data_IF_674177607014
#
_entry.id   IF_674177607014
#
_cell.length_a   1.000
_cell.length_b   1.000
_cell.length_c   1.000
_cell.angle_alpha   90.00
_cell.angle_beta   90.00
_cell.angle_gamma   90.00
#
_symmetry.space_group_name_H-M   'P 1'
#
loop_
_entity.id
_entity.type
_entity.pdbx_description
1 polymer ?
#
# COMPACT_ATOMS: atom_id res chain seq x y z
N UNK A 1 -1.25 -13.94 28.12
CA UNK A 1 -1.63 -13.66 27.14
C UNK A 1 -1.75 -11.47 27.09
N UNK A 2 -1.73 -11.00 26.38
CA UNK A 2 -2.00 -9.41 26.39
C UNK A 2 -3.56 -9.32 25.95
N UNK A 3 -4.34 -9.07 27.23
CA UNK A 3 -5.51 -9.06 26.71
C UNK A 3 -5.99 -7.98 25.86
N UNK A 4 -5.46 -7.06 25.57
CA UNK A 4 -5.66 -5.78 25.27
C UNK A 4 -4.79 -6.25 23.44
N UNK A 5 -4.12 -7.23 23.45
CA UNK A 5 -3.75 -7.38 22.30
C UNK A 5 -5.00 -7.93 20.88
N UNK A 6 -5.84 -8.90 21.40
CA UNK A 6 -6.90 -9.98 21.22
C UNK A 6 -8.10 -8.85 21.32
N UNK A 7 -8.13 -7.61 22.23
CA UNK A 7 -9.32 -6.70 21.81
C UNK A 7 -8.84 -5.90 20.76
N UNK A 8 -7.73 -5.45 20.49
CA UNK A 8 -7.46 -4.66 19.27
C UNK A 8 -7.71 -5.82 18.18
N UNK A 9 -7.07 -6.83 17.89
CA UNK A 9 -7.05 -7.69 16.60
C UNK A 9 -8.96 -7.73 16.22
N UNK A 10 -9.76 -8.41 17.45
CA UNK A 10 -11.33 -8.10 17.12
C UNK A 10 -11.09 -6.79 16.25
N UNK A 11 -10.49 -5.83 16.32
CA UNK A 11 -11.40 -4.48 15.57
C UNK A 11 -10.77 -4.66 14.29
N UNK A 12 -9.88 -5.38 13.42
CA UNK A 12 -9.33 -5.67 12.43
C UNK A 12 -10.50 -6.21 11.51
N UNK A 13 -10.26 -5.96 10.22
CA UNK A 13 -10.50 -6.29 9.35
C UNK A 13 -10.77 -8.31 8.81
N UNK A 14 -10.16 -9.00 9.19
CA UNK A 14 -9.75 -9.89 9.40
C UNK A 14 -10.46 -10.33 10.68
N UNK A 15 -10.23 -9.72 11.87
CA UNK A 15 -10.37 -10.47 13.45
C UNK A 15 -12.25 -9.92 13.45
N UNK A 16 -12.54 -8.90 12.80
CA UNK A 16 -14.02 -9.05 13.21
C UNK A 16 -14.56 -9.95 12.69
N UNK A 17 -14.70 -10.51 11.39
CA UNK A 17 -15.10 -11.39 10.92
C UNK A 17 -15.31 -13.04 11.48
N UNK A 18 -14.67 -13.05 12.17
CA UNK A 18 -14.09 -14.25 12.90
C UNK A 18 -14.94 -14.43 13.99
N UNK A 19 -15.67 -15.88 13.94
CA UNK A 19 -16.24 -16.53 15.37
C UNK A 19 -15.51 -16.54 16.76
N UNK A 20 -14.23 -16.78 16.26
CA UNK A 20 -13.58 -17.26 17.18
C UNK A 20 -11.67 -16.76 17.53
N UNK A 21 -11.67 -16.27 18.97
CA UNK A 21 -10.36 -15.96 19.10
C UNK A 21 -9.46 -16.86 18.33
N UNK A 22 -8.83 -16.85 17.90
CA UNK A 22 -7.42 -17.77 16.90
C UNK A 22 -6.46 -17.92 17.90
N UNK A 23 -6.18 -16.70 18.57
CA UNK A 23 -4.99 -16.83 19.93
C UNK A 23 -5.27 -17.51 20.95
N UNK A 24 -6.34 -17.48 21.65
CA UNK A 24 -6.60 -17.93 22.83
C UNK A 24 -6.51 -19.89 22.61
N UNK A 25 -5.61 -20.36 22.62
CA UNK A 25 -5.38 -21.82 22.70
C UNK A 25 -4.41 -22.36 23.93
N UNK A 26 -5.48 -23.03 24.94
CA UNK A 26 -4.86 -23.18 26.14
C UNK A 26 -4.05 -24.66 26.49
N UNK A 27 -4.05 -25.55 24.99
CA UNK A 27 -3.62 -26.43 24.95
C UNK A 27 -2.53 -26.30 23.33
N UNK A 28 -0.96 -25.49 23.45
CA UNK A 28 0.10 -25.92 22.55
C UNK A 28 1.22 -26.48 22.67
N UNK A 29 1.28 -27.03 21.16
CA UNK A 29 2.44 -27.97 21.27
C UNK A 29 3.66 -27.29 21.35
N UNK A 30 4.67 -28.14 22.04
CA UNK A 30 6.28 -27.29 22.67
C UNK A 30 6.55 -26.58 21.33
N UNK A 31 6.45 -26.70 20.27
CA UNK A 31 7.10 -26.09 19.17
C UNK A 31 6.64 -24.67 19.46
N UNK A 32 5.36 -24.40 20.19
CA UNK A 32 4.86 -22.83 20.10
C UNK A 32 5.86 -21.78 20.95
N UNK A 33 7.15 -22.99 21.83
CA UNK A 33 8.18 -21.97 22.39
C UNK A 33 9.03 -20.90 21.89
N UNK A 34 9.12 -21.53 20.48
CA UNK A 34 9.95 -20.61 19.47
C UNK A 34 9.20 -19.96 18.87
N UNK A 35 7.95 -19.12 18.58
CA UNK A 35 7.13 -18.16 18.28
C UNK A 35 6.40 -17.57 18.53
N UNK A 36 6.36 -16.31 18.52
CA UNK A 36 5.09 -15.13 18.37
C UNK A 36 4.21 -15.61 17.88
N UNK A 37 2.98 -15.37 18.58
CA UNK A 37 1.51 -15.02 17.52
C UNK A 37 1.68 -13.55 17.46
N UNK A 38 1.61 -13.45 16.62
CA UNK A 38 1.55 -11.97 15.62
C UNK A 38 0.11 -11.85 14.23
N UNK A 39 -0.36 -10.81 14.17
CA UNK A 39 -1.54 -10.56 13.06
C UNK A 39 -0.59 -9.46 12.23
N UNK A 40 -0.82 -9.51 10.70
CA UNK A 40 -0.50 -8.66 9.82
C UNK A 40 -1.41 -6.93 9.62
N UNK A 41 -0.03 -6.07 9.97
CA UNK A 41 -0.81 -5.13 10.19
C UNK A 41 -1.93 -4.73 9.30
N UNK A 42 -2.06 -4.73 8.00
CA UNK A 42 -2.81 -4.58 7.06
C UNK A 42 -3.90 -4.30 7.07
N UNK A 43 -4.14 -6.20 7.37
CA UNK A 43 -5.84 -6.59 7.43
C UNK A 43 -6.35 -7.26 8.78
N UNK A 44 -5.18 -7.43 9.81
CA UNK A 44 -5.45 -8.34 10.90
C UNK A 44 -5.33 -9.78 10.81
N UNK A 45 -4.64 -10.45 9.31
CA UNK A 45 -4.14 -11.86 9.49
C UNK A 45 -4.11 -12.26 10.20
N UNK A 46 -4.12 -13.66 10.63
CA UNK A 46 -2.92 -13.67 12.16
C UNK A 46 -2.14 -15.37 11.79
N UNK A 47 -0.62 -14.48 12.17
CA UNK A 47 0.42 -15.41 11.68
C UNK A 47 1.19 -15.86 12.94
N UNK A 48 2.10 -16.47 12.74
CA UNK A 48 3.11 -16.85 13.47
C UNK A 48 4.69 -16.59 13.51
N UNK A 49 5.02 -15.77 14.10
CA UNK A 49 6.59 -15.08 13.78
C UNK A 49 7.48 -16.24 14.67
N UNK A 50 8.82 -16.75 14.09
CA UNK A 50 9.62 -17.07 14.90
C UNK A 50 10.77 -16.54 15.76
N UNK A 51 10.76 -16.51 17.05
CA UNK A 51 11.77 -15.76 17.86
C UNK A 51 13.45 -15.60 17.37
N UNK A 52 13.80 -16.76 16.63
CA UNK A 52 15.06 -17.22 16.35
C UNK A 52 15.89 -16.13 15.15
N UNK A 53 14.53 -15.86 13.89
CA UNK A 53 14.60 -15.84 12.60
C UNK A 53 13.64 -14.92 12.07
N UNK A 54 12.86 -14.28 12.96
CA UNK A 54 11.97 -13.45 12.16
C UNK A 54 11.12 -13.88 11.45
N UNK A 55 11.02 -15.21 10.78
CA UNK A 55 10.36 -15.38 9.73
C UNK A 55 9.08 -15.78 10.37
N UNK A 56 7.89 -15.20 9.15
CA UNK A 56 6.41 -15.03 9.38
C UNK A 56 5.66 -16.27 8.77
N UNK A 57 5.34 -17.37 9.69
CA UNK A 57 4.53 -18.53 9.05
C UNK A 57 2.97 -17.68 9.52
N UNK A 58 2.13 -18.36 8.31
CA UNK A 58 0.61 -19.07 8.40
C UNK A 58 0.51 -19.20 10.01
N UNK A 59 -0.86 -18.78 10.75
CA UNK A 59 -1.36 -19.25 11.96
C UNK A 59 -1.58 -20.44 12.06
N UNK A 60 -1.46 -21.42 12.72
CA UNK A 60 -1.72 -23.07 12.89
C UNK A 60 -3.31 -23.05 12.96
N UNK A 61 -3.97 -22.40 13.44
CA UNK A 61 -5.54 -22.30 13.48
C UNK A 61 -6.42 -21.73 12.80
N UNK A 62 -5.37 -20.57 11.50
CA UNK A 62 -5.98 -20.56 10.19
C UNK A 62 -6.07 -21.62 9.03
N UNK A 63 -6.85 -21.88 8.84
CA UNK A 63 -7.53 -22.94 7.77
C UNK A 63 -7.03 -24.24 8.82
N UNK A 64 -6.92 -24.93 9.54
CA UNK A 64 -7.16 -26.32 10.33
C UNK A 64 -5.45 -26.88 9.97
N UNK A 65 -4.44 -25.99 9.58
CA UNK A 65 -3.45 -26.03 9.02
C UNK A 65 -2.35 -26.88 9.72
N UNK A 66 -2.56 -27.06 11.39
CA UNK A 66 -1.43 -27.76 12.44
C UNK A 66 -0.36 -27.06 12.96
N UNK A 67 0.57 -27.46 13.49
CA UNK A 67 1.51 -26.88 13.94
C UNK A 67 3.06 -27.33 12.90
N UNK A 68 2.86 -28.21 11.69
CA UNK A 68 3.44 -29.47 10.87
C UNK A 68 4.61 -28.01 10.39
N UNK A 69 4.21 -26.67 9.90
CA UNK A 69 4.67 -26.13 9.38
C UNK A 69 5.66 -25.05 9.99
N UNK A 70 5.90 -24.81 11.50
CA UNK A 70 6.46 -23.95 12.51
C UNK A 70 7.64 -25.55 13.03
N UNK A 71 7.10 -26.76 13.05
CA UNK A 71 8.16 -27.97 13.49
C UNK A 71 9.04 -28.01 12.30
N UNK A 72 8.90 -28.04 10.88
CA UNK A 72 9.63 -27.90 9.89
C UNK A 72 10.75 -26.66 9.71
N UNK A 73 9.84 -25.59 10.28
CA UNK A 73 10.75 -24.20 10.23
C UNK A 73 11.86 -24.57 11.15
N UNK A 74 11.77 -24.51 12.75
CA UNK A 74 12.43 -25.20 13.80
C UNK A 74 13.95 -26.00 13.26
N UNK A 75 13.35 -27.13 12.62
CA UNK A 75 14.42 -28.21 12.00
C UNK A 75 15.25 -27.91 10.88
N UNK A 76 14.76 -26.64 9.96
CA UNK A 76 15.24 -26.16 9.01
C UNK A 76 16.42 -25.75 8.85
N UNK A 77 17.64 -25.74 7.98
CA UNK A 77 19.04 -25.70 8.01
C UNK A 77 18.63 -23.62 8.35
N UNK A 78 17.92 -23.17 7.60
CA UNK A 78 17.36 -21.75 7.60
C UNK A 78 17.00 -20.61 8.86
N UNK A 79 16.64 -21.55 9.83
CA UNK A 79 15.96 -21.00 11.14
C UNK A 79 17.62 -20.75 11.72
N UNK A 80 18.46 -21.84 11.85
CA UNK A 80 19.55 -22.16 12.33
C UNK A 80 20.62 -21.16 12.11
N UNK A 81 20.74 -20.92 11.01
CA UNK A 81 21.57 -19.93 10.18
C UNK A 81 21.59 -18.42 10.76
N UNK A 82 20.10 -17.92 10.91
CA UNK A 82 20.50 -16.84 11.53
C UNK A 82 19.99 -16.39 12.98
N UNK A 83 21.05 -16.71 13.84
CA UNK A 83 21.24 -16.42 14.85
C UNK A 83 22.27 -15.15 15.15
N UNK A 84 21.53 -14.34 14.71
CA UNK A 84 21.58 -12.39 15.26
C UNK A 84 21.49 -12.62 16.56
N UNK A 85 21.85 -12.38 17.46
CA UNK A 85 21.67 -12.11 19.13
C UNK A 85 20.73 -11.27 18.88
N UNK A 86 19.87 -11.62 20.11
CA UNK A 86 18.80 -11.10 20.42
C UNK A 86 19.00 -9.25 20.59
N UNK A 87 18.83 -8.56 19.19
CA UNK A 87 18.32 -7.39 19.71
C UNK A 87 16.73 -7.54 20.24
N UNK A 88 16.67 -7.12 21.56
CA UNK A 88 15.19 -7.03 22.38
C UNK A 88 14.27 -6.29 21.73
N UNK A 89 12.94 -6.59 21.08
CA UNK A 89 11.91 -5.94 20.15
C UNK A 89 11.59 -4.32 20.60
N UNK A 90 11.94 -4.69 21.42
CA UNK A 90 12.05 -3.09 21.95
C UNK A 90 13.06 -2.08 21.87
N UNK A 91 14.16 -2.71 20.96
CA UNK A 91 15.66 -1.77 20.70
C UNK A 91 15.89 -1.52 19.67
N UNK A 92 14.90 -2.42 18.22
CA UNK A 92 14.30 -2.98 17.21
C UNK A 92 13.08 -1.90 16.83
N UNK A 93 12.02 -1.52 17.26
CA UNK A 93 10.86 -0.98 17.62
C UNK A 93 11.22 0.46 17.92
N UNK A 94 12.47 0.38 19.10
CA UNK A 94 12.87 2.45 19.16
C UNK A 94 14.06 2.57 18.06
N UNK A 95 14.69 1.70 16.89
CA UNK A 95 15.34 2.06 16.12
C UNK A 95 14.32 2.00 15.34
N UNK A 96 13.28 1.63 14.88
CA UNK A 96 12.58 1.77 13.89
C UNK A 96 11.53 2.71 14.45
N UNK A 97 11.42 3.54 15.36
CA UNK A 97 10.59 4.41 15.90
C UNK A 97 11.27 5.74 15.29
N UNK A 98 13.09 5.69 15.75
CA UNK A 98 13.74 7.03 15.25
C UNK A 98 14.06 6.64 13.88
N UNK A 99 13.75 5.80 13.17
CA UNK A 99 13.59 5.34 11.87
C UNK A 99 11.87 5.31 11.53
N UNK A 100 11.06 6.17 11.98
CA UNK A 100 9.74 6.47 11.38
C UNK A 100 10.19 6.59 10.33
N UNK A 101 9.70 6.24 9.07
CA UNK A 101 9.92 6.65 7.86
C UNK A 101 10.00 8.42 8.15
N UNK A 102 11.22 8.63 7.96
CA UNK A 102 11.18 10.28 8.32
C UNK A 102 10.12 10.72 7.34
N UNK A 103 9.51 11.72 7.85
CA UNK A 103 8.52 12.29 6.99
C UNK A 103 9.22 12.77 5.48
N UNK A 104 9.18 11.83 4.77
CA UNK A 104 10.11 12.26 3.79
C UNK A 104 10.33 13.51 3.06
N UNK A 105 11.41 14.31 3.56
CA UNK A 105 11.74 15.42 3.47
C UNK A 105 11.87 15.95 2.65
N UNK A 106 10.59 16.77 1.77
CA UNK A 106 10.88 17.68 0.16
C UNK A 106 12.76 18.01 0.45
N UNK A 107 13.65 16.71 -0.37
CA UNK A 107 14.70 17.22 -1.15
C UNK A 107 15.01 17.62 -2.75
N UNK A 108 15.26 18.68 -3.41
CA UNK A 108 15.36 18.70 -4.61
C UNK A 108 16.31 17.50 -5.21
N UNK A 109 16.66 16.56 -4.66
CA UNK A 109 17.62 15.37 -5.13
C UNK A 109 16.33 14.39 -5.33
N UNK A 110 15.82 14.25 -4.04
CA UNK A 110 14.61 13.14 -4.57
C UNK A 110 13.39 13.27 -5.36
N UNK A 111 13.28 14.53 -5.33
CA UNK A 111 12.00 15.17 -6.93
C UNK A 111 12.46 15.02 -7.75
N UNK A 112 13.93 15.38 -8.20
CA UNK A 112 15.18 15.12 -9.55
C UNK A 112 14.34 13.71 -9.84
N UNK A 113 15.07 12.63 -8.84
CA UNK A 113 15.00 11.39 -9.21
C UNK A 113 13.64 10.71 -9.46
N UNK A 114 12.45 11.23 -8.43
CA UNK A 114 11.46 11.07 -8.44
C UNK A 114 10.67 11.18 -10.20
N UNK A 115 11.08 12.53 -11.14
CA UNK A 115 10.78 13.07 -11.85
C UNK A 115 11.05 11.97 -13.34
N UNK A 116 12.58 11.48 -12.86
CA UNK A 116 13.46 10.44 -13.97
C UNK A 116 12.85 9.12 -13.61
N UNK A 117 12.68 8.69 -12.31
CA UNK A 117 11.69 7.27 -12.66
C UNK A 117 10.20 7.51 -13.43
N UNK A 118 10.09 8.39 -12.90
CA UNK A 118 8.58 8.84 -13.37
C UNK A 118 8.32 8.87 -15.21
N UNK A 119 9.38 9.62 -15.83
CA UNK A 119 9.39 9.64 -17.17
C UNK A 119 9.72 8.65 -17.95
N UNK A 120 11.05 7.60 -17.19
CA UNK A 120 11.45 6.53 -17.76
C UNK A 120 10.89 5.10 -17.65
N UNK A 121 9.85 5.29 -16.30
CA UNK A 121 9.17 4.09 -16.51
C UNK A 121 7.85 4.44 -16.92
N UNK A 122 7.11 5.04 -17.39
CA UNK A 122 5.99 5.19 -18.30
C UNK A 122 6.85 5.51 -20.20
N UNK A 123 7.81 5.54 -20.00
CA UNK A 123 8.43 6.09 -21.80
C UNK A 123 8.08 7.16 -22.09
N UNK A 124 8.10 8.04 -21.26
CA UNK A 124 7.35 9.93 -21.70
C UNK A 124 8.59 10.23 -22.21
N UNK A 125 8.30 11.14 -23.10
CA UNK A 125 9.19 12.23 -24.02
C UNK A 125 9.18 13.05 -22.82
N UNK A 126 11.30 13.17 -22.48
CA UNK A 126 11.65 14.75 -21.49
C UNK A 126 11.40 15.78 -21.60
N UNK A 127 11.02 16.22 -22.85
CA UNK A 127 9.78 17.21 -23.09
C UNK A 127 8.98 17.85 -22.05
N UNK A 128 7.79 16.78 -21.82
CA UNK A 128 7.23 16.76 -20.94
C UNK A 128 7.18 17.72 -19.61
N UNK A 129 8.33 18.02 -19.14
CA UNK A 129 8.70 18.39 -17.70
C UNK A 129 8.97 19.91 -18.37
N UNK A 130 8.68 20.13 -19.52
CA UNK A 130 8.78 21.87 -20.16
C UNK A 130 7.05 22.06 -20.56
N UNK A 131 6.16 20.81 -20.61
CA UNK A 131 5.00 20.97 -21.17
C UNK A 131 3.89 22.23 -20.30
N UNK A 132 3.44 23.25 -20.43
CA UNK A 132 3.05 23.97 -19.72
C UNK A 132 1.61 23.80 -18.88
N UNK A 133 0.94 22.16 -19.57
CA UNK A 133 -0.18 22.00 -18.88
C UNK A 133 0.28 20.65 -17.60
N UNK A 134 1.64 20.30 -17.57
CA UNK A 134 2.60 19.65 -16.54
C UNK A 134 2.42 20.39 -15.87
N UNK A 135 3.22 21.87 -15.79
CA UNK A 135 3.70 22.44 -14.54
C UNK A 135 2.14 23.41 -13.94
N UNK A 136 1.09 23.64 -14.81
CA UNK A 136 -0.26 23.84 -14.39
C UNK A 136 -0.58 22.79 -13.40
N UNK A 137 -1.06 21.78 -13.39
CA UNK A 137 -1.00 20.08 -12.73
C UNK A 137 -0.35 20.29 -11.50
N UNK A 138 0.94 20.71 -11.34
CA UNK A 138 1.62 20.73 -10.18
C UNK A 138 1.17 22.18 -9.48
N UNK A 139 1.09 23.12 -10.03
CA UNK A 139 0.31 24.28 -9.33
C UNK A 139 -0.88 23.88 -8.76
N UNK A 140 -1.64 23.00 -9.34
CA UNK A 140 -3.00 23.01 -8.72
C UNK A 140 -2.83 22.02 -7.91
N UNK A 141 -1.72 21.02 -7.74
CA UNK A 141 -1.77 19.82 -6.67
C UNK A 141 -1.44 20.64 -5.58
N UNK A 142 -0.49 21.62 -5.57
CA UNK A 142 0.11 22.98 -4.58
C UNK A 142 -0.83 23.68 -3.97
N UNK A 143 -1.67 23.89 -4.40
CA UNK A 143 -3.45 24.53 -3.95
C UNK A 143 -4.02 23.56 -2.96
N UNK A 144 -4.07 22.89 -3.24
CA UNK A 144 -4.94 21.96 -2.34
C UNK A 144 -5.01 21.90 -1.27
N UNK A 145 -5.78 21.40 -0.48
CA UNK A 145 -5.62 21.96 1.41
C UNK A 145 -4.89 20.81 1.99
N UNK A 146 -4.84 19.35 1.10
CA UNK A 146 -3.82 18.01 1.55
C UNK A 146 -3.97 17.68 0.53
N UNK A 147 -2.98 16.57 0.53
CA UNK A 147 -2.40 15.66 -1.05
C UNK A 147 -3.80 15.11 -1.75
N UNK A 148 -4.00 15.58 -3.14
CA UNK A 148 -4.84 15.41 -3.78
C UNK A 148 -4.60 13.79 -4.17
N UNK A 149 -6.16 13.10 -3.77
CA UNK A 149 -6.16 12.14 -4.29
C UNK A 149 -6.40 11.36 -5.68
N UNK A 150 -5.39 10.97 -6.52
CA UNK A 150 -5.21 10.59 -7.87
C UNK A 150 -6.18 10.05 -8.09
N UNK A 151 -7.45 10.47 -9.16
CA UNK A 151 -8.83 9.88 -9.92
C UNK A 151 -7.84 8.56 -10.61
N UNK A 152 -8.99 7.32 -10.78
CA UNK A 152 -9.14 6.30 -11.01
C UNK A 152 -8.70 6.92 -12.84
N UNK A 153 -8.39 5.45 -13.70
CA UNK A 153 -8.35 5.33 -15.25
C UNK A 153 -10.19 5.63 -15.54
N UNK A 154 -10.75 4.90 -14.53
CA UNK A 154 -12.31 5.12 -15.57
C UNK A 154 -13.04 6.42 -14.84
N UNK A 155 -12.48 7.05 -13.85
CA UNK A 155 -13.10 8.62 -13.04
C UNK A 155 -12.45 9.51 -14.46
N UNK A 156 -11.17 9.27 -14.83
CA UNK A 156 -10.42 9.98 -15.90
C UNK A 156 -11.05 10.36 -17.07
N UNK A 157 -11.10 9.25 -17.48
CA UNK A 157 -12.29 8.73 -19.11
C UNK A 157 -13.62 9.06 -19.18
N UNK A 158 -14.37 8.93 -17.66
CA UNK A 158 -15.64 8.97 -17.73
C UNK A 158 -15.65 10.88 -17.50
N UNK A 159 -15.24 11.74 -17.11
CA UNK A 159 -14.81 13.23 -17.21
C UNK A 159 -14.81 13.54 -18.23
N UNK A 160 -13.54 13.35 -18.99
CA UNK A 160 -12.73 13.15 -20.43
C UNK A 160 -13.96 13.38 -21.10
N UNK A 161 -14.64 11.84 -21.50
CA UNK A 161 -16.32 12.60 -22.01
C UNK A 161 -17.81 13.34 -21.98
N UNK A 162 -17.87 13.96 -20.86
CA UNK A 162 -18.11 14.63 -19.96
C UNK A 162 -18.10 16.17 -20.65
N UNK A 163 -16.85 16.75 -20.65
CA UNK A 163 -15.92 17.38 -20.56
C UNK A 163 -15.79 17.93 -22.55
N UNK A 164 -16.12 16.67 -23.19
CA UNK A 164 -15.95 17.01 -24.14
C UNK A 164 -17.35 17.36 -24.86
N UNK A 165 -18.58 16.26 -24.36
CA UNK A 165 -19.92 16.63 -24.51
C UNK A 165 -20.16 17.64 -24.49
N UNK A 166 -19.95 18.88 -23.33
CA UNK A 166 -20.38 19.87 -22.80
C UNK A 166 -19.76 21.09 -23.90
N UNK A 167 -18.37 20.51 -24.03
CA UNK A 167 -17.67 21.47 -24.76
C UNK A 167 -18.12 21.50 -26.73
N UNK A 168 -19.01 20.59 -26.94
CA UNK A 168 -19.49 20.19 -28.04
C UNK A 168 -20.55 21.15 -28.02
N UNK A 169 -21.22 20.69 -27.18
CA UNK A 169 -23.01 21.47 -26.85
C UNK A 169 -22.72 23.31 -27.07
N UNK A 170 -21.55 23.34 -25.87
CA UNK A 170 -21.42 24.88 -25.82
C UNK A 170 -21.09 25.65 -27.20
N UNK A 171 -20.47 25.12 -28.15
CA UNK A 171 -19.75 25.78 -29.49
C UNK A 171 -20.57 25.66 -30.16
N UNK A 172 -21.32 24.47 -30.48
CA UNK A 172 -22.91 24.53 -31.05
C UNK A 172 -23.73 25.77 -30.76
N UNK A 173 -24.07 26.05 -29.59
CA UNK A 173 -25.27 27.43 -28.86
C UNK A 173 -24.32 28.29 -29.62
N UNK A 174 -22.81 28.36 -29.80
CA UNK A 174 -22.36 29.81 -29.97
C UNK A 174 -22.33 29.93 -31.59
N UNK A 175 -22.63 29.04 -32.15
CA UNK A 175 -22.97 29.23 -33.70
C UNK A 175 -23.85 30.22 -34.39
N UNK A 176 -23.91 31.00 -35.29
CA UNK A 176 -25.17 31.62 -35.53
C UNK A 176 -25.89 31.25 -36.35
N UNK A 177 -27.29 31.53 -36.41
CA UNK A 177 -28.02 30.73 -37.58
C UNK A 177 -27.83 30.99 -38.94
N UNK A 178 -27.65 30.17 -39.52
CA UNK A 178 -27.35 29.55 -40.83
C UNK A 178 -25.25 29.55 -41.07
N UNK A 179 -24.89 29.37 -39.71
CA UNK A 179 -23.32 29.08 -39.79
C UNK A 179 -23.44 27.50 -40.82
N UNK A 180 -22.48 27.42 -41.65
CA UNK A 180 -22.28 25.93 -42.46
C UNK A 180 -20.79 25.48 -41.69
N UNK A 181 -21.13 24.07 -41.06
CA UNK A 181 -19.65 23.50 -41.04
C UNK A 181 -19.20 22.74 -41.82
N UNK A 182 -17.54 22.74 -41.86
CA UNK A 182 -16.71 22.02 -42.95
C UNK A 182 -16.20 21.02 -41.92
N UNK A 183 -16.41 20.35 -42.31
CA UNK A 183 -15.56 18.81 -41.66
C UNK A 183 -14.81 18.70 -42.41
N UNK A 184 -13.63 18.51 -41.97
CA UNK A 184 -12.25 17.73 -42.94
C UNK A 184 -12.21 16.36 -42.27
N UNK A 185 -12.00 15.25 -42.96
CA UNK A 185 -12.26 13.94 -42.94
C UNK A 185 -11.04 13.35 -42.93
N UNK A 186 -9.62 13.12 -42.00
CA UNK A 186 -8.50 13.15 -42.23
C UNK A 186 -8.40 11.30 -42.05
N UNK A 187 -7.81 10.72 -43.17
CA UNK A 187 -7.80 9.46 -43.26
C UNK A 187 -6.21 8.55 -43.22
#
# INVERSE_FOLDING_TARGET
>A
MNDGFCEWWRKTEFGSRMKRTIFENKRQADCWRHFHQVAGIQDGTPKVMCKQCCHVLHHPADGHRGTSSMRKHIQGPSCRRESSQGNDIRTLLQEKAHSAPQKATFTHQAWIEGVISFITALRLPFQLVEHPQFHALIKIARLAPSFPEIPSAYTVRRQLREMVQERQQSLLLRLPKGAKLSIALDC
#
